data_IF_829192146913
#
_entry.id   IF_829192146913
#
_cell.length_a   1.000
_cell.length_b   1.000
_cell.length_c   1.000
_cell.angle_alpha   90.00
_cell.angle_beta   90.00
_cell.angle_gamma   90.00
#
_symmetry.space_group_name_H-M   'P 1'
#
loop_
_entity.id
_entity.type
_entity.pdbx_description
1 polymer ?
#
# COMPACT_ATOMS: atom_id res chain seq x y z
N UNK A 1 -3.56 -18.60 3.18
CA UNK A 1 -3.66 -17.30 4.16
C UNK A 1 -4.88 -15.89 3.42
N UNK A 2 -4.80 -16.17 2.31
CA UNK A 2 -5.68 -15.41 1.12
C UNK A 2 -6.92 -15.89 1.26
N UNK A 3 -7.53 -17.09 1.67
CA UNK A 3 -8.54 -17.85 2.01
C UNK A 3 -9.37 -17.07 3.24
N UNK A 4 -8.38 -16.99 4.60
CA UNK A 4 -8.97 -16.21 5.62
C UNK A 4 -10.04 -14.58 4.90
N UNK A 5 -9.24 -14.06 4.50
CA UNK A 5 -9.63 -12.78 3.93
C UNK A 5 -11.06 -12.71 2.92
N UNK A 6 -10.90 -14.00 2.53
CA UNK A 6 -11.84 -14.17 1.62
C UNK A 6 -13.39 -14.76 2.44
N UNK A 7 -13.00 -15.52 3.14
CA UNK A 7 -14.21 -15.55 3.97
C UNK A 7 -15.30 -14.43 4.55
N UNK A 8 -14.33 -13.62 5.08
CA UNK A 8 -15.35 -12.28 5.76
C UNK A 8 -15.32 -11.83 4.55
N UNK A 9 -14.91 -11.61 3.20
CA UNK A 9 -15.29 -11.21 2.18
C UNK A 9 -16.92 -10.31 2.23
N UNK A 10 -18.16 -10.51 2.78
CA UNK A 10 -19.06 -10.58 2.94
C UNK A 10 -19.15 -9.52 4.29
N UNK A 11 -18.18 -9.40 4.69
CA UNK A 11 -18.04 -7.94 5.68
C UNK A 11 -17.01 -6.95 5.22
N UNK A 12 -16.84 -5.40 5.54
CA UNK A 12 -15.95 -4.81 4.79
C UNK A 12 -14.45 -4.64 5.58
N UNK A 13 -13.84 -6.22 5.59
CA UNK A 13 -12.40 -6.60 5.90
C UNK A 13 -11.55 -6.68 4.42
N UNK A 14 -11.45 -5.58 4.17
CA UNK A 14 -10.24 -5.42 2.73
C UNK A 14 -8.66 -6.00 3.76
N UNK A 15 -7.70 -6.67 3.33
CA UNK A 15 -6.34 -6.73 3.28
C UNK A 15 -5.57 -5.49 4.24
N UNK A 16 -5.47 -6.13 4.97
CA UNK A 16 -4.48 -5.34 5.98
C UNK A 16 -3.40 -5.91 6.04
N UNK A 17 -2.02 -5.41 6.05
CA UNK A 17 -0.70 -6.04 6.27
C UNK A 17 -0.52 -6.06 7.54
N UNK A 18 -1.44 -5.01 8.79
CA UNK A 18 -0.90 -5.55 9.87
C UNK A 18 -1.63 -6.79 10.73
N UNK A 19 -3.09 -7.11 9.84
CA UNK A 19 -3.78 -8.14 9.94
C UNK A 19 -3.09 -9.72 9.66
N UNK A 20 -2.30 -9.24 8.37
CA UNK A 20 -1.58 -10.38 8.18
C UNK A 20 -0.34 -10.96 8.45
N UNK A 21 0.50 -9.88 9.59
CA UNK A 21 1.28 -10.03 10.53
C UNK A 21 0.71 -10.56 12.08
N UNK A 22 0.03 -10.34 12.00
CA UNK A 22 -0.87 -11.33 13.05
C UNK A 22 -1.16 -12.31 13.16
N UNK A 23 -1.86 -12.80 11.60
CA UNK A 23 -2.03 -14.31 11.27
C UNK A 23 -0.72 -14.60 10.88
N UNK A 24 0.58 -13.96 10.47
CA UNK A 24 1.38 -15.40 10.34
C UNK A 24 1.69 -15.61 11.71
N UNK A 25 2.22 -14.16 12.93
CA UNK A 25 2.38 -15.10 14.68
C UNK A 25 1.61 -15.87 14.54
N UNK A 26 0.79 -15.70 14.85
CA UNK A 26 -0.57 -16.84 15.06
C UNK A 26 -0.14 -18.06 14.35
N UNK A 27 0.04 -18.35 13.34
CA UNK A 27 0.00 -19.45 12.47
C UNK A 27 1.35 -20.28 13.01
N UNK A 28 2.89 -19.77 13.18
CA UNK A 28 3.97 -19.61 14.28
C UNK A 28 3.65 -20.47 15.06
N UNK A 29 2.79 -19.54 16.33
CA UNK A 29 2.53 -19.85 17.70
C UNK A 29 1.77 -21.11 17.62
N UNK A 30 1.12 -21.52 16.67
CA UNK A 30 0.01 -22.49 16.95
C UNK A 30 1.06 -23.68 16.19
N UNK A 31 1.76 -23.58 15.27
CA UNK A 31 2.64 -25.04 14.85
C UNK A 31 3.76 -24.85 15.80
N UNK A 32 4.44 -24.35 16.75
CA UNK A 32 4.93 -24.55 18.11
C UNK A 32 4.32 -24.98 19.38
N UNK A 33 3.08 -24.44 19.29
CA UNK A 33 2.92 -24.96 20.72
C UNK A 33 1.00 -25.38 20.48
N UNK A 34 0.53 -25.69 19.55
CA UNK A 34 -0.51 -26.01 19.44
C UNK A 34 -1.80 -25.12 19.83
N UNK A 35 -1.38 -23.80 20.18
CA UNK A 35 -2.41 -23.01 20.68
C UNK A 35 -2.48 -21.46 20.03
N UNK A 36 -3.34 -20.88 20.67
CA UNK A 36 -3.40 -19.79 20.11
C UNK A 36 -3.27 -18.68 20.84
N UNK A 37 -2.75 -16.89 20.54
CA UNK A 37 -3.19 -16.05 21.73
C UNK A 37 -4.35 -15.74 21.27
N UNK A 38 -4.80 -15.29 23.24
CA UNK A 38 -6.01 -15.24 23.21
C UNK A 38 -6.66 -13.91 23.21
N UNK A 39 -5.33 -12.66 23.39
CA UNK A 39 -5.85 -11.30 22.96
C UNK A 39 -5.30 -11.26 20.95
N UNK A 40 -5.52 -12.07 20.40
CA UNK A 40 -5.89 -12.05 19.05
C UNK A 40 -7.28 -11.80 18.34
N UNK A 41 -7.36 -11.23 17.66
CA UNK A 41 -9.09 -10.64 17.27
C UNK A 41 -9.41 -12.12 16.49
N UNK A 42 -8.59 -13.05 15.67
CA UNK A 42 -8.67 -14.20 15.39
C UNK A 42 -8.44 -15.63 16.72
N UNK A 43 -8.64 -15.33 18.02
CA UNK A 43 -8.24 -15.97 19.39
C UNK A 43 -8.59 -17.25 19.18
N UNK A 44 -9.74 -18.00 18.18
CA UNK A 44 -10.19 -19.37 18.13
C UNK A 44 -10.15 -19.55 16.31
N UNK A 45 -9.83 -19.25 15.50
CA UNK A 45 -9.64 -19.63 14.22
C UNK A 45 -8.60 -19.03 13.31
N UNK A 46 -7.90 -20.36 12.88
CA UNK A 46 -6.47 -19.87 12.33
C UNK A 46 -6.61 -20.65 10.67
N UNK A 47 -5.46 -20.00 10.11
CA UNK A 47 -5.47 -20.91 9.00
C UNK A 47 -3.88 -20.61 8.78
N UNK A 48 -3.43 -21.68 8.48
CA UNK A 48 -2.01 -22.89 8.58
C UNK A 48 -1.78 -22.64 7.09
N UNK A 49 -0.72 -21.60 6.55
CA UNK A 49 -0.06 -20.90 5.43
C UNK A 49 0.24 -22.88 4.37
N UNK A 50 -0.67 -22.48 3.22
CA UNK A 50 -0.40 -24.07 2.29
C UNK A 50 -1.80 -24.67 3.03
N UNK A 51 -2.79 -24.49 3.60
CA UNK A 51 -3.93 -24.85 3.94
C UNK A 51 -5.06 -23.74 3.75
N UNK A 52 -6.23 -24.65 2.85
CA UNK A 52 -7.34 -23.71 2.63
C UNK A 52 -8.35 -23.61 3.67
N UNK A 53 -8.06 -24.37 4.45
CA UNK A 53 -8.96 -25.06 6.14
C UNK A 53 -9.14 -24.10 7.74
N UNK A 54 -9.86 -23.49 7.49
CA UNK A 54 -10.10 -22.63 9.17
C UNK A 54 -10.43 -24.43 10.19
N UNK A 55 -9.29 -23.96 10.98
CA UNK A 55 -9.31 -24.35 12.13
C UNK A 55 -9.44 -23.91 13.24
N UNK A 56 -10.50 -24.94 14.39
CA UNK A 56 -10.39 -24.10 15.97
C UNK A 56 -9.21 -24.80 16.67
N UNK A 57 -8.50 -23.83 17.61
CA UNK A 57 -7.25 -23.79 17.81
C UNK A 57 -8.00 -23.52 19.32
N UNK A 58 -7.36 -24.40 20.69
CA UNK A 58 -7.20 -23.95 22.17
C UNK A 58 -6.55 -22.64 22.27
N UNK A 59 -7.01 -22.06 23.15
CA UNK A 59 -6.54 -20.83 23.62
C UNK A 59 -5.41 -21.16 24.55
N UNK A 60 -4.28 -20.33 23.97
CA UNK A 60 -2.84 -20.09 24.89
C UNK A 60 -3.45 -19.65 26.42
N UNK A 61 -1.88 -20.40 27.56
CA UNK A 61 -1.97 -19.68 28.79
C UNK A 61 -1.15 -18.95 28.18
N UNK A 62 -1.28 -17.01 28.93
CA UNK A 62 -0.38 -16.17 28.39
C UNK A 62 1.02 -16.54 29.50
N UNK A 63 0.64 -17.09 30.63
CA UNK A 63 1.97 -17.63 31.29
C UNK A 63 2.91 -18.73 31.10
N UNK A 64 2.42 -19.32 29.61
CA UNK A 64 3.30 -20.81 29.24
C UNK A 64 4.70 -20.48 28.59
N UNK A 65 5.59 -21.24 28.58
CA UNK A 65 6.81 -21.12 28.33
C UNK A 65 7.05 -21.29 27.08
N UNK A 66 6.15 -21.86 26.91
CA UNK A 66 6.07 -22.20 24.90
C UNK A 66 5.50 -21.13 24.52
N UNK A 67 4.83 -20.93 24.81
CA UNK A 67 4.00 -19.55 24.26
C UNK A 67 4.74 -18.49 24.08
N UNK A 68 5.56 -18.06 25.22
CA UNK A 68 6.20 -16.78 25.90
C UNK A 68 7.89 -16.78 24.72
N UNK A 69 8.04 -17.98 24.75
CA UNK A 69 9.56 -18.22 23.71
C UNK A 69 8.72 -18.10 22.46
N UNK A 70 7.55 -18.18 22.14
CA UNK A 70 7.41 -18.80 20.91
C UNK A 70 7.03 -17.56 19.85
N UNK A 71 6.57 -16.43 21.06
CA UNK A 71 6.25 -15.39 20.52
C UNK A 71 7.91 -13.91 20.58
N UNK A 72 8.35 -14.31 21.08
CA UNK A 72 10.00 -13.63 21.64
C UNK A 72 10.92 -14.21 20.33
N UNK A 73 10.86 -15.24 19.85
CA UNK A 73 11.53 -16.31 18.82
C UNK A 73 11.16 -15.60 17.49
N UNK A 74 9.69 -15.85 17.47
CA UNK A 74 9.60 -14.91 15.94
C UNK A 74 9.71 -13.29 15.75
N UNK A 75 9.44 -12.87 16.67
CA UNK A 75 9.98 -11.23 16.81
C UNK A 75 11.44 -10.44 16.52
N UNK A 76 12.08 -11.77 17.29
CA UNK A 76 13.97 -11.52 17.49
C UNK A 76 14.61 -12.12 16.23
N UNK A 77 14.11 -12.93 15.27
CA UNK A 77 14.85 -13.89 14.71
C UNK A 77 14.22 -13.84 12.81
N UNK A 78 14.95 -13.02 12.45
CA UNK A 78 14.42 -12.65 11.26
C UNK A 78 14.09 -13.76 10.32
N UNK A 79 14.80 -14.77 10.24
CA UNK A 79 14.39 -15.60 9.21
C UNK A 79 13.26 -17.08 9.61
N UNK A 80 12.97 -16.96 10.75
CA UNK A 80 11.70 -17.39 10.94
C UNK A 80 10.61 -16.59 10.83
N UNK A 81 11.08 -15.33 11.02
CA UNK A 81 10.01 -13.86 10.61
C UNK A 81 9.79 -14.06 8.92
N UNK A 82 11.03 -14.27 8.00
CA UNK A 82 11.00 -14.44 6.51
C UNK A 82 9.87 -15.67 5.97
N UNK A 83 10.46 -16.90 6.92
CA UNK A 83 9.65 -18.27 6.57
C UNK A 83 8.13 -17.99 6.57
N UNK A 84 7.62 -17.69 7.83
CA UNK A 84 6.11 -17.48 8.09
C UNK A 84 5.49 -16.04 7.39
N UNK A 85 6.01 -14.90 7.29
CA UNK A 85 5.47 -14.16 7.16
C UNK A 85 5.85 -13.07 5.64
N UNK A 86 6.74 -14.61 5.16
CA UNK A 86 7.14 -13.51 3.48
C UNK A 86 5.71 -12.94 2.35
N UNK A 87 4.94 -13.34 2.81
CA UNK A 87 3.47 -13.48 1.78
C UNK A 87 3.01 -12.05 2.66
N UNK A 88 3.15 -11.68 3.73
CA UNK A 88 2.90 -10.24 4.46
C UNK A 88 2.77 -9.19 2.56
N UNK A 89 2.53 -9.14 1.96
CA UNK A 89 3.07 -7.95 0.91
C UNK A 89 2.46 -6.23 1.37
N UNK A 90 2.76 -5.30 1.22
CA UNK A 90 2.09 -3.67 1.28
C UNK A 90 0.87 -3.99 0.78
N UNK A 91 -0.59 -3.42 1.48
CA UNK A 91 -1.73 -3.24 0.73
C UNK A 91 -1.66 -2.42 -0.28
N UNK A 92 -2.21 -2.26 -1.25
CA UNK A 92 -2.54 -1.23 -2.62
C UNK A 92 -2.93 -0.35 -2.05
N UNK A 93 -4.12 -0.69 -1.41
CA UNK A 93 -5.09 0.68 -0.63
C UNK A 93 -5.20 0.53 0.88
N UNK A 94 -4.41 1.87 1.35
CA UNK A 94 -4.40 1.63 2.96
C UNK A 94 -5.04 3.55 2.97
N UNK A 95 -5.87 3.62 4.27
CA UNK A 95 -6.24 4.53 4.59
C UNK A 95 -5.60 4.88 6.39
N UNK A 96 -4.71 6.21 6.40
CA UNK A 96 -3.88 6.32 7.58
C UNK A 96 -4.46 7.14 7.81
N UNK A 97 -4.59 7.53 8.90
CA UNK A 97 -5.21 8.77 10.07
C UNK A 97 -3.87 9.35 10.92
N UNK A 98 -3.31 10.78 10.28
CA UNK A 98 -2.54 11.76 11.32
C UNK A 98 -3.05 11.63 12.28
N UNK A 99 -2.59 11.55 14.03
CA UNK A 99 -2.83 11.99 15.39
C UNK A 99 -2.34 13.18 15.94
N UNK A 100 -3.03 14.08 15.80
CA UNK A 100 -2.23 14.59 16.91
C UNK A 100 -3.24 14.98 18.12
N UNK A 101 -2.06 14.51 19.52
CA UNK A 101 -2.51 14.42 20.42
C UNK A 101 -2.21 15.54 21.27
N UNK A 102 -3.28 16.24 22.18
CA UNK A 102 -3.36 17.35 22.89
C UNK A 102 -3.79 16.60 24.19
N UNK A 103 -3.32 16.87 25.60
CA UNK A 103 -3.77 16.79 26.43
C UNK A 103 -3.98 18.30 27.38
N UNK A 104 -5.39 18.08 28.02
CA UNK A 104 -4.96 19.46 29.34
C UNK A 104 -5.96 18.12 30.89
N UNK A 105 -5.40 19.05 31.84
CA UNK A 105 -5.84 18.43 32.63
C UNK A 105 -7.55 18.47 33.67
N UNK A 106 -7.89 17.21 33.64
CA UNK A 106 -9.41 17.16 33.72
C UNK A 106 -9.68 15.94 34.77
N UNK A 107 -10.36 16.53 35.51
CA UNK A 107 -11.68 17.42 35.01
C UNK A 107 -11.89 18.78 35.93
N UNK A 108 -12.04 19.80 35.53
CA UNK A 108 -12.02 20.96 36.23
C UNK A 108 -12.48 20.90 37.86
N UNK A 109 -11.78 21.53 38.77
CA UNK A 109 -11.95 21.54 39.82
C UNK A 109 -13.82 21.62 40.56
N UNK A 110 -14.09 22.46 39.82
CA UNK A 110 -15.72 22.91 39.51
C UNK A 110 -16.85 22.01 39.15
N UNK A 111 -16.27 21.25 37.91
CA UNK A 111 -16.83 19.72 37.76
C UNK A 111 -16.88 18.77 38.34
N UNK A 112 -16.10 18.62 39.37
CA UNK A 112 -15.82 17.34 40.25
C UNK A 112 -17.14 16.82 40.79
N UNK A 113 -17.67 17.97 41.14
CA UNK A 113 -19.07 17.77 42.35
C UNK A 113 -19.87 17.27 41.33
N UNK A 114 -20.02 17.65 39.82
CA UNK A 114 -21.44 16.97 38.62
C UNK A 114 -20.89 15.69 38.75
N UNK A 115 -19.55 15.58 38.30
CA UNK A 115 -18.73 14.17 38.48
C UNK A 115 -19.32 12.74 39.66
N UNK A 116 -19.11 13.63 40.48
CA UNK A 116 -19.42 12.98 42.11
C UNK A 116 -21.10 12.41 42.00
N UNK A 117 -22.03 13.06 41.34
CA UNK A 117 -23.76 13.17 41.44
C UNK A 117 -23.78 12.00 40.62
N UNK A 118 -22.64 11.69 38.89
CA UNK A 118 -23.01 10.54 38.00
C UNK A 118 -22.61 9.81 38.69
N UNK A 119 -21.62 9.36 38.80
CA UNK A 119 -20.99 8.11 39.49
C UNK A 119 -21.71 7.24 40.78
N UNK A 120 -22.45 8.42 41.89
CA UNK A 120 -23.07 8.06 42.82
C UNK A 120 -24.59 7.21 42.26
N UNK A 121 -25.03 7.44 41.31
CA UNK A 121 -26.10 7.38 40.63
C UNK A 121 -25.67 6.35 39.33
N UNK A 122 -24.47 6.00 39.00
CA UNK A 122 -24.38 4.64 38.10
C UNK A 122 -24.51 3.31 38.65
N UNK A 123 -24.16 3.41 40.10
CA UNK A 123 -24.34 2.01 40.02
C UNK A 123 -22.73 1.50 40.25
N UNK A 124 -21.96 2.01 40.04
CA UNK A 124 -20.30 1.65 40.26
C UNK A 124 -19.87 1.46 41.84
N UNK A 125 -19.19 0.69 41.52
CA UNK A 125 -18.35 -0.33 42.97
C UNK A 125 -17.76 0.91 43.61
N UNK A 126 -18.20 1.71 44.67
CA UNK A 126 -17.65 2.69 44.86
C UNK A 126 -16.13 2.29 46.07
N UNK A 127 -15.15 3.10 46.65
CA UNK A 127 -13.94 2.90 47.41
C UNK A 127 -15.19 3.13 48.68
N UNK A 128 -14.21 1.85 49.44
CA UNK A 128 -14.78 1.94 50.79
C UNK A 128 -14.88 3.47 51.55
N UNK A 129 -14.04 4.35 51.31
CA UNK A 129 -13.62 5.26 51.62
C UNK A 129 -14.01 6.66 51.31
N UNK A 130 -15.33 6.43 50.15
CA UNK A 130 -15.83 7.40 48.84
C UNK A 130 -15.95 8.64 49.56
N UNK A 131 -16.86 8.72 50.73
CA UNK A 131 -17.46 9.64 51.53
C UNK A 131 -16.06 11.22 51.70
N UNK A 132 -15.17 10.88 51.89
CA UNK A 132 -13.95 11.53 52.55
C UNK A 132 -13.03 11.56 50.90
N UNK A 133 -12.71 10.56 50.36
CA UNK A 133 -12.07 10.23 49.48
C UNK A 133 -11.91 10.80 47.90
N UNK A 134 -13.07 11.07 47.30
CA UNK A 134 -13.99 11.42 46.32
C UNK A 134 -13.05 12.37 45.48
N UNK A 135 -12.72 13.51 46.36
CA UNK A 135 -12.02 14.84 46.03
C UNK A 135 -10.64 14.54 45.32
N UNK A 136 -9.69 13.30 45.64
CA UNK A 136 -8.82 12.99 45.18
C UNK A 136 -8.99 11.94 44.24
N UNK A 137 -9.54 10.95 44.59
CA UNK A 137 -10.50 9.73 43.63
C UNK A 137 -10.97 9.97 42.35
N UNK A 138 -11.52 11.07 42.27
CA UNK A 138 -12.26 11.35 40.86
C UNK A 138 -10.95 11.82 39.98
N UNK A 139 -10.65 12.95 40.36
CA UNK A 139 -8.90 13.42 39.55
C UNK A 139 -8.22 12.10 39.06
N UNK A 140 -7.78 11.30 39.96
CA UNK A 140 -6.55 10.37 39.68
C UNK A 140 -7.39 8.91 39.19
N UNK A 141 -8.79 9.15 38.86
CA UNK A 141 -9.02 8.21 37.94
C UNK A 141 -10.05 8.40 36.60
N UNK A 142 -10.54 9.77 36.76
CA UNK A 142 -11.06 10.22 35.70
C UNK A 142 -10.61 10.79 34.34
N UNK A 143 -10.58 10.05 33.15
CA UNK A 143 -9.60 10.52 31.53
C UNK A 143 -11.17 10.64 30.53
N UNK A 144 -10.98 11.92 30.43
CA UNK A 144 -11.99 11.88 28.91
C UNK A 144 -11.49 12.48 27.44
N UNK A 145 -11.33 11.51 26.80
CA UNK A 145 -10.74 11.22 25.36
C UNK A 145 -11.95 11.97 24.58
N UNK A 146 -10.85 13.32 24.00
CA UNK A 146 -12.20 14.01 22.45
C UNK A 146 -11.50 13.46 21.21
N UNK A 147 -11.91 12.66 20.29
CA UNK A 147 -12.16 12.13 18.81
C UNK A 147 -12.40 13.20 18.07
N UNK A 148 -11.77 14.30 17.57
CA UNK A 148 -12.15 15.70 16.27
C UNK A 148 -11.50 15.24 14.82
N UNK A 149 -12.02 15.53 14.35
CA UNK A 149 -11.36 15.38 12.76
C UNK A 149 -10.67 16.61 12.63
N UNK A 150 -9.55 17.16 12.67
CA UNK A 150 -8.80 18.82 12.76
C UNK A 150 -9.74 19.18 11.10
N UNK A 151 -9.53 18.82 10.83
CA UNK A 151 -10.02 19.10 9.05
C UNK A 151 -10.92 17.93 8.32
N UNK A 152 -11.86 18.43 7.21
CA UNK A 152 -12.30 17.73 6.30
C UNK A 152 -11.59 17.24 5.59
N UNK A 153 -10.38 17.41 5.01
CA UNK A 153 -9.58 17.68 3.64
C UNK A 153 -8.78 15.76 3.91
N UNK A 154 -9.27 15.70 2.80
CA UNK A 154 -8.80 13.85 2.53
C UNK A 154 -7.59 14.05 1.58
N UNK A 155 -6.41 13.98 1.90
CA UNK A 155 -5.26 13.64 1.07
C UNK A 155 -5.15 12.66 0.89
N UNK A 156 -4.87 11.93 -0.94
CA UNK A 156 -4.77 11.04 -1.63
C UNK A 156 -3.26 10.90 -2.36
N UNK A 157 -2.92 9.59 -1.92
CA UNK A 157 -1.53 9.46 -2.31
C UNK A 157 -1.79 8.76 -3.57
N UNK A 158 -1.59 8.71 -4.41
CA UNK A 158 -1.65 7.55 -6.08
C UNK A 158 -0.27 7.20 -6.36
N UNK A 159 -0.06 6.08 -6.67
CA UNK A 159 1.08 5.70 -7.44
C UNK A 159 1.15 5.11 -8.90
N UNK A 160 1.56 5.69 -9.64
CA UNK A 160 1.28 5.83 -10.88
C UNK A 160 2.11 5.43 -11.81
N UNK A 161 2.48 4.38 -12.90
CA UNK A 161 3.47 3.71 -13.51
C UNK A 161 3.61 5.38 -14.27
N UNK A 162 5.37 5.18 -14.17
CA UNK A 162 5.95 6.49 -14.64
C UNK A 162 6.06 6.25 -16.23
N UNK A 163 5.99 5.87 -17.03
CA UNK A 163 5.76 5.00 -18.58
C UNK A 163 4.90 3.93 -18.82
N UNK A 164 3.42 4.15 -19.27
CA UNK A 164 2.48 3.16 -19.72
C UNK A 164 3.30 3.04 -21.35
N UNK A 165 2.82 1.49 -21.54
CA UNK A 165 2.71 0.67 -22.78
C UNK A 165 2.48 1.86 -23.80
N UNK A 166 1.52 2.52 -23.63
CA UNK A 166 1.09 3.56 -24.77
C UNK A 166 2.72 4.67 -24.68
N UNK A 167 3.13 4.73 -23.54
CA UNK A 167 4.10 6.13 -23.98
C UNK A 167 5.08 5.46 -24.24
N UNK A 168 5.75 4.05 -24.30
CA UNK A 168 6.39 3.34 -24.97
C UNK A 168 6.42 3.20 -26.48
N UNK A 169 5.52 2.88 -26.88
CA UNK A 169 5.19 2.73 -28.37
C UNK A 169 4.81 4.48 -28.96
N UNK A 170 4.73 5.34 -28.19
CA UNK A 170 4.65 6.56 -28.42
C UNK A 170 5.91 7.30 -28.83
N UNK A 171 7.06 7.02 -28.02
CA UNK A 171 8.39 7.20 -27.83
C UNK A 171 9.04 6.00 -29.17
N UNK A 172 8.57 4.91 -29.54
CA UNK A 172 9.52 4.27 -30.39
C UNK A 172 8.63 4.51 -31.47
N UNK A 173 7.27 5.24 -32.09
CA UNK A 173 6.61 5.41 -33.00
C UNK A 173 7.42 7.25 -33.46
N UNK A 174 7.34 8.05 -32.22
CA UNK A 174 8.35 9.36 -32.59
C UNK A 174 9.77 8.87 -33.52
N UNK A 175 10.70 8.58 -32.55
CA UNK A 175 11.66 8.20 -32.97
C UNK A 175 12.04 7.51 -34.54
N UNK A 176 11.21 6.01 -34.71
CA UNK A 176 11.48 5.72 -35.82
C UNK A 176 10.43 6.21 -37.06
N UNK A 177 9.49 6.83 -36.55
CA UNK A 177 8.80 8.03 -37.77
C UNK A 177 9.82 9.20 -38.35
N UNK A 178 10.57 9.74 -37.11
CA UNK A 178 11.74 10.52 -37.42
C UNK A 178 12.96 10.00 -38.78
N UNK A 179 12.89 8.93 -38.37
CA UNK A 179 14.46 8.17 -39.21
C UNK A 179 13.70 7.96 -40.62
N UNK A 180 12.67 7.79 -40.57
CA UNK A 180 11.50 6.89 -41.93
C UNK A 180 11.33 8.38 -42.61
N UNK A 181 11.17 9.75 -42.24
CA UNK A 181 11.06 10.38 -42.53
C UNK A 181 12.20 11.61 -43.29
N UNK A 182 13.35 11.27 -42.49
CA UNK A 182 14.77 11.92 -43.29
C UNK A 182 14.75 10.62 -44.18
N UNK A 183 14.52 9.22 -43.98
CA UNK A 183 15.25 8.82 -45.53
C UNK A 183 14.44 8.57 -46.20
N UNK A 184 12.87 8.99 -46.14
CA UNK A 184 12.05 8.90 -47.57
C UNK A 184 12.17 10.47 -47.86
N UNK A 185 12.70 11.87 -47.41
CA UNK A 185 13.47 12.94 -47.89
C UNK A 185 14.81 12.65 -49.12
N UNK A 186 15.43 11.81 -48.65
CA UNK A 186 16.50 11.35 -48.74
C UNK A 186 16.69 10.84 -50.43
N UNK A 187 15.34 9.73 -50.49
CA UNK A 187 15.27 8.70 -51.85
C UNK A 187 14.57 9.96 -52.36
N UNK A 188 13.78 11.03 -52.49
CA UNK A 188 13.27 12.02 -53.19
C UNK A 188 14.35 12.78 -54.07
N UNK A 189 14.95 13.24 -52.81
CA UNK A 189 16.43 14.11 -53.46
C UNK A 189 17.29 13.25 -54.52
N UNK A 190 17.63 12.00 -54.31
CA UNK A 190 18.31 10.98 -54.83
C UNK A 190 17.42 11.17 -56.37
N UNK A 191 15.80 10.83 -56.40
CA UNK A 191 15.41 10.88 -57.76
C UNK A 191 15.41 11.88 -58.77
N UNK A 192 15.35 13.60 -58.10
CA UNK A 192 15.34 14.40 -58.32
C UNK A 192 17.10 14.55 -58.92
N UNK A 193 18.17 14.32 -58.14
CA UNK A 193 19.06 14.21 -58.64
C UNK A 193 19.56 13.45 -59.96
N UNK A 194 18.93 12.16 -59.71
CA UNK A 194 19.00 11.56 -61.47
C UNK A 194 18.30 12.03 -62.63
N UNK A 195 17.01 12.60 -62.29
CA UNK A 195 16.33 13.47 -63.58
C UNK A 195 16.92 14.58 -64.26
N UNK A 196 17.85 15.46 -63.36
CA UNK A 196 18.78 16.69 -63.67
C UNK A 196 20.04 15.67 -64.25
N UNK A 197 20.32 14.78 -64.08
CA UNK A 197 21.40 14.21 -64.56
C UNK A 197 21.08 13.77 -65.96
N UNK A 198 19.94 12.25 -66.37
CA UNK A 198 19.27 12.33 -67.66
C UNK A 198 18.96 13.92 -68.44
N UNK A 199 19.00 14.52 -67.64
CA UNK A 199 18.16 15.85 -68.74
C UNK A 199 19.03 16.36 -69.24
N UNK A 200 20.51 16.84 -68.19
CA UNK A 200 21.63 17.47 -68.41
C UNK A 200 22.06 16.29 -69.96
N UNK A 201 22.43 15.39 -69.57
CA UNK A 201 23.37 14.39 -70.79
C UNK A 201 22.32 14.42 -71.99
N UNK A 202 21.02 14.34 -71.84
CA UNK A 202 20.51 14.53 -73.48
C UNK A 202 20.38 15.81 -74.23
N UNK A 203 20.77 16.88 -73.46
CA UNK A 203 20.76 18.29 -74.04
C UNK A 203 22.46 18.59 -74.42
N UNK A 204 23.20 17.67 -73.83
CA UNK A 204 24.90 17.05 -74.14
C UNK A 204 24.75 16.76 -75.48
N UNK A 205 23.59 15.61 -75.20
CA UNK A 205 23.82 14.49 -76.58
C UNK A 205 23.15 14.88 -77.83
N UNK A 206 21.89 15.97 -77.62
CA UNK A 206 21.30 17.01 -78.70
C UNK A 206 22.25 17.85 -79.16
N UNK A 207 23.38 18.42 -78.14
CA UNK A 207 24.12 19.44 -78.55
C UNK A 207 25.26 19.12 -79.38
N UNK A 208 25.80 17.34 -79.04
CA UNK A 208 26.48 17.16 -79.98
C UNK A 208 26.31 17.01 -81.67
N UNK A 209 24.92 15.83 -81.52
CA UNK A 209 24.52 15.76 -82.74
C UNK A 209 23.95 16.65 -83.36
N UNK A 210 23.97 17.89 -82.99
CA UNK A 210 23.66 19.10 -83.50
C UNK A 210 25.27 19.91 -84.37
N UNK A 211 25.66 19.70 -83.36
CA UNK A 211 27.06 20.10 -83.96
C UNK A 211 27.95 19.46 -85.45
N UNK A 212 27.54 18.03 -85.25
CA UNK A 212 28.14 17.04 -86.12
C UNK A 212 27.10 17.01 -87.14
N UNK A 213 25.86 18.14 -87.16
CA UNK A 213 24.97 17.96 -88.40
C UNK A 213 25.79 18.95 -89.65
N UNK A 214 26.41 19.97 -88.67
CA UNK A 214 26.72 21.55 -88.85
C UNK A 214 28.04 21.18 -89.72
N UNK A 215 28.84 20.06 -89.51
CA UNK A 215 30.31 20.00 -90.07
C UNK A 215 30.39 18.91 -91.46
N UNK A 216 29.42 18.68 -91.45
CA UNK A 216 28.96 17.78 -92.94
C UNK A 216 27.54 18.47 -93.91
N UNK A 217 27.77 19.85 -93.81
CA UNK A 217 27.53 20.72 -95.06
C UNK A 217 28.21 21.73 -95.43
#
# INVERSE_FOLDING_TARGET
MQTMFNQYADADYAYSQILCYMLCIQAYVYDQCGCTDPRQWTARSITIPGTDQIMKAPLCNTTDQCYTNARTRITNTISIWNQFCSDCSQACSTVDFTITTSAVSAPSTTYVPVIKKFVEKSGIILSENWSNTWQSEIPNNYVAINIVCETTRVETYTQDASISGVDLLSNVGGHTGLWIGISFLSIMELIEMLYRLIRYDYYILKGKIRRRNQEQS
#
